data_IF_854756915417
#
_entry.id   IF_854756915417
#
_cell.length_a   1.000
_cell.length_b   1.000
_cell.length_c   1.000
_cell.angle_alpha   90.00
_cell.angle_beta   90.00
_cell.angle_gamma   90.00
#
_symmetry.space_group_name_H-M   'P 1'
#
loop_
_entity.id
_entity.type
_entity.pdbx_description
1 polymer ?
#
# COMPACT_ATOMS: atom_id res chain seq x y z
N UNK A 1 -15.27 -23.11 6.55
CA UNK A 1 -14.42 -22.03 7.75
C UNK A 1 -13.02 -22.59 7.88
N UNK A 2 -11.66 -21.80 7.51
CA UNK A 2 -10.69 -21.89 7.66
C UNK A 2 -10.18 -20.75 8.79
N UNK A 3 -9.80 -21.50 9.53
CA UNK A 3 -9.03 -21.12 10.70
C UNK A 3 -7.57 -21.32 10.31
N UNK A 4 -6.86 -20.15 9.62
CA UNK A 4 -5.63 -20.02 9.44
C UNK A 4 -5.15 -18.63 10.23
N UNK A 5 -5.02 -19.13 11.58
CA UNK A 5 -3.62 -18.18 12.76
C UNK A 5 -4.39 -16.69 12.21
N UNK A 6 -4.80 -15.83 13.18
CA UNK A 6 -4.79 -14.36 13.78
C UNK A 6 -3.47 -14.13 14.59
N UNK A 7 -2.12 -15.03 14.04
CA UNK A 7 -0.81 -14.86 15.03
C UNK A 7 -0.01 -14.66 14.36
N UNK A 8 0.00 -14.91 12.60
CA UNK A 8 0.86 -14.84 11.83
C UNK A 8 0.56 -13.62 10.97
N UNK A 9 0.30 -12.47 11.18
CA UNK A 9 0.02 -11.13 10.68
C UNK A 9 1.54 -10.28 10.79
N UNK A 10 2.30 -10.17 9.33
CA UNK A 10 3.46 -10.01 8.97
C UNK A 10 3.49 -8.24 9.93
N UNK A 11 4.61 -8.35 10.82
CA UNK A 11 4.40 -6.69 11.41
C UNK A 11 5.09 -5.75 10.33
N UNK A 12 4.68 -4.59 10.23
CA UNK A 12 4.91 -3.52 9.97
C UNK A 12 6.11 -3.18 9.94
N UNK A 13 7.14 -2.65 8.88
CA UNK A 13 8.28 -1.66 9.26
C UNK A 13 8.51 -0.12 10.18
N UNK A 14 9.16 -0.19 11.00
CA UNK A 14 8.88 1.10 11.83
C UNK A 14 8.17 2.44 10.88
N UNK A 15 7.81 3.39 11.32
CA UNK A 15 7.14 4.35 10.53
C UNK A 15 6.23 3.81 9.62
N UNK A 16 5.65 2.82 8.95
CA UNK A 16 4.58 2.13 8.25
C UNK A 16 3.47 2.33 8.80
N UNK A 17 2.37 2.87 8.27
CA UNK A 17 1.06 2.85 9.15
C UNK A 17 -0.29 2.49 8.24
N UNK A 18 -1.03 1.68 8.93
CA UNK A 18 -2.43 1.81 7.83
C UNK A 18 -3.24 3.14 8.24
N UNK A 19 -3.78 3.66 7.22
CA UNK A 19 -4.61 4.55 7.43
C UNK A 19 -5.86 4.66 6.51
N UNK A 20 -6.72 5.02 7.01
CA UNK A 20 -7.89 5.47 6.10
C UNK A 20 -6.92 6.67 4.73
N UNK A 21 -8.15 6.08 3.26
CA UNK A 21 -7.90 7.48 1.93
C UNK A 21 -8.27 8.26 2.39
N UNK A 22 -9.08 8.71 3.25
CA UNK A 22 -9.71 10.00 3.29
C UNK A 22 -10.37 10.59 4.75
N UNK A 23 -10.97 11.60 5.18
CA UNK A 23 -11.85 11.23 6.52
C UNK A 23 -12.67 10.55 7.22
N UNK A 24 -13.56 10.47 5.81
CA UNK A 24 -14.62 10.26 5.74
C UNK A 24 -15.16 8.90 5.10
N UNK A 25 -13.63 7.91 4.73
CA UNK A 25 -13.98 6.98 4.32
C UNK A 25 -14.01 6.00 5.39
N UNK A 26 -15.25 5.21 4.47
CA UNK A 26 -15.70 3.71 5.43
C UNK A 26 -14.69 2.32 5.21
N UNK A 27 -14.87 1.69 6.51
CA UNK A 27 -14.54 0.28 6.27
C UNK A 27 -13.42 0.28 6.82
N UNK A 28 -11.93 -0.54 7.33
CA UNK A 28 -11.10 -0.83 7.47
C UNK A 28 -9.74 0.16 6.89
N UNK A 29 -8.82 0.81 7.30
CA UNK A 29 -7.77 1.70 6.86
C UNK A 29 -7.19 0.55 5.55
N UNK A 30 -7.28 1.06 4.70
CA UNK A 30 -7.02 0.54 3.38
C UNK A 30 -5.84 0.81 2.81
N UNK A 31 -5.03 1.97 3.13
CA UNK A 31 -3.98 2.55 2.50
C UNK A 31 -2.57 2.52 3.49
N UNK A 32 -1.12 1.93 3.00
CA UNK A 32 -0.12 1.85 3.94
C UNK A 32 0.46 3.22 3.41
N UNK A 33 0.82 3.86 4.70
CA UNK A 33 1.85 5.32 4.49
C UNK A 33 3.06 5.07 4.91
N UNK A 34 4.08 5.60 4.53
CA UNK A 34 5.17 5.48 4.95
C UNK A 34 5.51 7.05 4.98
N UNK A 35 6.11 7.94 6.68
CA UNK A 35 6.10 9.16 6.60
C UNK A 35 5.13 10.38 6.26
N UNK A 36 3.52 9.63 6.12
CA UNK A 36 2.48 10.47 5.20
C UNK A 36 2.69 10.13 3.81
N UNK A 37 3.58 9.93 3.36
CA UNK A 37 3.12 9.77 1.73
C UNK A 37 2.65 8.20 1.36
N UNK A 38 1.54 8.32 0.85
CA UNK A 38 1.03 6.75 0.13
C UNK A 38 1.96 6.64 -0.51
N UNK A 39 2.31 4.91 0.12
CA UNK A 39 3.26 3.51 -0.50
C UNK A 39 2.02 2.63 -1.17
N UNK A 40 1.11 2.90 -0.74
CA UNK A 40 0.29 1.24 -1.28
C UNK A 40 -1.41 1.33 -0.75
N UNK A 41 -1.53 1.27 -2.13
CA UNK A 41 -3.77 1.16 -1.50
C UNK A 41 -4.39 0.04 -1.96
N UNK A 42 -5.03 -0.30 -1.30
CA UNK A 42 -6.54 -1.64 -1.08
C UNK A 42 -7.78 -0.97 -2.07
N UNK A 43 -7.55 -1.50 -2.86
CA UNK A 43 -9.18 -0.98 -3.52
C UNK A 43 -9.89 -2.28 -3.70
N UNK A 44 -10.87 -2.11 -4.25
CA UNK A 44 -11.94 -3.24 -4.38
C UNK A 44 -12.42 -2.82 -5.82
N UNK A 45 -12.74 -3.56 -6.56
CA UNK A 45 -13.59 -3.65 -8.18
C UNK A 45 -14.94 -3.63 -7.36
N UNK A 46 -15.79 -2.90 -8.29
CA UNK A 46 -17.55 -2.87 -8.28
C UNK A 46 -17.96 -4.53 -8.38
N UNK A 47 -17.19 -5.46 -9.66
CA UNK A 47 -17.34 -6.81 -8.96
C UNK A 47 -17.47 -7.83 -7.63
N UNK A 48 -16.17 -7.12 -6.91
CA UNK A 48 -16.11 -7.33 -5.29
C UNK A 48 -14.81 -7.88 -5.43
N UNK A 49 -13.79 -8.04 -6.31
CA UNK A 49 -12.64 -8.30 -6.26
C UNK A 49 -11.77 -7.47 -5.86
N UNK A 50 -10.74 -7.92 -5.25
CA UNK A 50 -9.51 -7.14 -4.28
C UNK A 50 -8.28 -6.82 -4.78
N UNK A 51 -7.86 -5.83 -4.85
CA UNK A 51 -6.30 -5.34 -5.89
C UNK A 51 -5.44 -4.15 -5.05
N UNK A 52 -4.55 -4.88 -5.27
CA UNK A 52 -3.25 -3.75 -4.19
C UNK A 52 -2.95 -2.42 -5.24
N UNK A 53 -2.48 -1.19 -5.12
CA UNK A 53 -1.90 -0.33 -5.85
C UNK A 53 -0.43 -0.24 -5.36
N UNK A 54 0.54 -0.72 -5.76
CA UNK A 54 1.63 -0.63 -5.28
C UNK A 54 3.04 0.35 -5.93
N UNK A 55 3.41 1.41 -5.12
CA UNK A 55 4.51 1.90 -5.78
C UNK A 55 4.42 3.61 -5.85
N UNK A 56 3.29 3.84 -4.95
CA UNK A 56 2.26 5.18 -4.72
C UNK A 56 3.37 6.43 -4.69
N UNK A 57 4.45 5.77 -4.24
CA UNK A 57 5.26 7.07 -4.27
C UNK A 57 5.96 7.47 -5.25
N UNK A 58 6.06 6.70 -5.97
CA UNK A 58 7.01 6.97 -7.17
C UNK A 58 5.96 8.21 -7.92
N UNK A 59 7.30 8.88 -8.63
CA UNK A 59 6.73 10.65 -9.60
C UNK A 59 6.20 9.82 -10.79
N UNK A 60 5.70 10.61 -11.53
CA UNK A 60 5.46 10.67 -12.50
C UNK A 60 6.47 10.80 -13.78
N UNK A 61 6.86 9.73 -14.57
CA UNK A 61 7.91 9.86 -15.80
C UNK A 61 7.57 11.19 -16.37
N UNK A 62 9.00 11.46 -17.00
CA UNK A 62 8.74 12.64 -18.05
C UNK A 62 7.62 12.74 -18.99
N UNK A 63 6.59 13.26 -19.43
CA UNK A 63 5.99 13.82 -19.94
C UNK A 63 4.44 12.76 -20.01
N UNK A 64 4.33 12.17 -18.68
CA UNK A 64 3.10 11.25 -18.27
C UNK A 64 2.34 12.19 -17.36
N UNK A 65 1.32 12.37 -17.06
CA UNK A 65 0.65 13.20 -16.04
C UNK A 65 0.23 12.42 -15.01
N UNK A 66 0.90 10.70 -15.19
CA UNK A 66 0.70 9.83 -13.67
C UNK A 66 1.78 8.75 -13.84
N UNK A 67 2.18 8.62 -12.54
CA UNK A 67 3.16 6.98 -12.64
C UNK A 67 2.00 6.24 -12.90
N UNK A 68 3.07 4.95 -13.39
CA UNK A 68 2.38 3.61 -13.80
C UNK A 68 1.95 3.23 -13.04
N UNK A 69 0.74 2.66 -12.24
CA UNK A 69 0.09 2.09 -11.85
C UNK A 69 0.55 -0.07 -11.43
N UNK A 70 1.68 0.02 -10.36
CA UNK A 70 1.58 -1.11 -10.25
C UNK A 70 0.99 -1.93 -9.51
N UNK A 71 -0.26 -2.46 -9.99
CA UNK A 71 -1.66 -3.44 -10.08
C UNK A 71 -1.39 -4.36 -9.58
N UNK A 72 -1.57 -5.79 -8.62
CA UNK A 72 -1.56 -6.64 -8.31
C UNK A 72 -3.29 -7.30 -7.65
N UNK A 73 -3.67 -8.01 -8.56
CA UNK A 73 -4.58 -8.41 -8.22
C UNK A 73 -4.90 -9.22 -7.11
N UNK A 74 -6.20 -9.44 -6.18
CA UNK A 74 -6.14 -10.18 -4.91
C UNK A 74 -7.09 -10.66 -4.32
N UNK A 75 -7.65 -11.91 -3.90
CA UNK A 75 -8.96 -12.60 -3.58
C UNK A 75 -9.51 -12.21 -1.90
N UNK A 76 -8.59 -11.49 -1.27
CA UNK A 76 -9.78 -10.98 -0.62
C UNK A 76 -8.98 -9.39 0.01
N UNK A 77 -9.58 -8.77 0.91
CA UNK A 77 -8.64 -7.89 1.76
C UNK A 77 -8.00 -7.86 2.51
N UNK A 78 -7.55 -9.03 3.31
CA UNK A 78 -6.65 -9.82 3.93
C UNK A 78 -5.43 -10.07 3.43
N UNK A 79 -5.58 -10.92 2.19
CA UNK A 79 -5.07 -11.36 1.51
C UNK A 79 -4.44 -10.32 0.80
N UNK A 80 -4.59 -9.06 0.31
CA UNK A 80 -3.98 -8.21 -0.18
C UNK A 80 -3.31 -7.09 0.82
N UNK A 81 -3.78 -7.34 2.22
CA UNK A 81 -3.33 -6.70 3.23
C UNK A 81 -1.56 -7.13 4.14
N UNK A 82 -1.86 -8.50 4.45
CA UNK A 82 -1.10 -8.96 4.33
C UNK A 82 0.41 -9.34 3.07
N UNK A 83 -0.37 -9.54 2.20
CA UNK A 83 0.75 -9.37 0.93
C UNK A 83 1.26 -7.82 0.41
N UNK A 84 0.96 -6.72 0.93
CA UNK A 84 1.47 -5.41 1.06
C UNK A 84 1.96 -5.24 2.23
N UNK A 85 2.47 -5.85 3.26
CA UNK A 85 3.32 -5.99 4.57
C UNK A 85 4.59 -6.72 3.73
N UNK A 86 4.44 -7.71 3.37
CA UNK A 86 5.49 -8.79 2.82
C UNK A 86 5.98 -7.67 1.96
N UNK A 87 5.13 -6.96 0.84
CA UNK A 87 6.04 -6.37 -0.13
C UNK A 87 6.99 -5.35 0.49
N UNK A 88 6.15 -4.33 1.15
CA UNK A 88 6.72 -3.20 2.12
C UNK A 88 7.90 -3.85 3.27
N UNK A 89 7.87 -4.80 3.51
CA UNK A 89 9.27 -5.54 4.27
C UNK A 89 10.38 -5.61 3.51
N UNK A 90 9.92 -6.14 2.23
CA UNK A 90 11.14 -6.99 1.28
C UNK A 90 11.75 -5.45 0.55
N UNK A 91 11.05 -4.27 0.54
CA UNK A 91 11.32 -3.32 -0.39
C UNK A 91 11.64 -2.25 0.82
N UNK A 92 11.73 -2.39 1.82
CA UNK A 92 11.60 -1.05 3.26
C UNK A 92 12.77 0.09 2.92
N UNK A 93 14.42 -0.66 2.45
CA UNK A 93 15.19 0.62 2.13
C UNK A 93 14.75 1.46 1.01
N UNK A 94 14.56 0.43 -0.11
CA UNK A 94 14.18 1.45 -1.45
C UNK A 94 12.97 2.29 -1.44
N UNK A 95 12.19 1.79 -0.40
CA UNK A 95 10.62 2.48 -0.23
C UNK A 95 11.06 3.94 0.49
N UNK A 96 12.18 3.82 1.57
CA UNK A 96 12.50 5.01 2.51
C UNK A 96 12.81 6.07 1.60
N UNK A 97 14.17 5.21 0.63
CA UNK A 97 14.81 6.05 0.18
C UNK A 97 14.30 7.53 -1.09
N UNK A 98 12.92 6.66 -1.78
CA UNK A 98 11.70 7.03 -2.85
C UNK A 98 11.29 8.32 -2.31
N UNK A 99 10.57 7.97 -1.02
CA UNK A 99 10.08 8.72 0.37
C UNK A 99 10.77 10.21 0.49
N UNK A 100 12.11 9.53 1.18
CA UNK A 100 12.77 11.04 1.36
C UNK A 100 13.36 11.48 0.15
N UNK A 101 13.50 11.26 -0.92
CA UNK A 101 14.03 12.01 -2.12
C UNK A 101 13.28 12.81 -2.94
N UNK A 102 11.64 11.92 -2.70
CA UNK A 102 10.24 13.08 -2.95
C UNK A 102 10.11 14.14 -2.07
N UNK A 103 10.31 13.94 -0.89
CA UNK A 103 10.14 15.39 0.71
C UNK A 103 11.42 16.32 0.14
N UNK A 104 11.94 15.73 -0.10
CA UNK A 104 13.42 16.78 -0.29
C UNK A 104 13.00 17.77 -1.98
N UNK A 105 11.69 16.93 -2.55
CA UNK A 105 11.61 17.68 -3.77
C UNK A 105 10.01 18.94 -3.85
N UNK A 106 9.33 18.49 -2.78
CA UNK A 106 7.81 19.33 -2.06
C UNK A 106 7.94 20.24 -1.29
#
# INVERSE_FOLDING_TARGET
MSAIYAGDEPVLPPGFRWDRPWQGAMGPPSVLFFEGEEVARLGQRLTGEWYVLLERQRPAPPGKPFAPFVQRDRSSFDQGRRGTVMWAVRHEARIRAEVATRRLRS
#
